data_IF_612056115100
#
_entry.id   IF_612056115100
#
_cell.length_a   1.000
_cell.length_b   1.000
_cell.length_c   1.000
_cell.angle_alpha   90.00
_cell.angle_beta   90.00
_cell.angle_gamma   90.00
#
_symmetry.space_group_name_H-M   'P 1'
#
loop_
_entity.id
_entity.type
_entity.pdbx_description
1 polymer ?
#
# COMPACT_ATOMS: atom_id res chain seq x y z
N UNK A 1 -12.89 -19.84 -27.54
CA UNK A 1 -12.42 -19.11 -27.21
C UNK A 1 -10.70 -18.82 -27.42
N UNK A 2 -10.02 -17.99 -28.53
CA UNK A 2 -8.86 -18.13 -28.22
C UNK A 2 -8.47 -16.94 -27.13
N UNK A 3 -6.35 -17.01 -26.92
CA UNK A 3 -5.98 -16.33 -26.54
C UNK A 3 -6.03 -14.82 -26.87
N UNK A 4 -6.46 -14.48 -27.95
CA UNK A 4 -6.53 -13.42 -28.48
C UNK A 4 -7.74 -12.83 -28.37
N UNK A 5 -8.92 -13.85 -27.83
CA UNK A 5 -10.58 -13.45 -27.38
C UNK A 5 -10.11 -12.92 -25.80
N UNK A 6 -9.65 -13.54 -25.32
CA UNK A 6 -9.14 -13.18 -23.95
C UNK A 6 -8.75 -12.09 -23.83
N UNK A 7 -7.40 -11.50 -24.43
CA UNK A 7 -6.64 -10.63 -24.81
C UNK A 7 -7.43 -9.25 -24.69
N UNK A 8 -8.49 -9.39 -25.93
CA UNK A 8 -9.26 -8.30 -26.32
C UNK A 8 -10.60 -7.72 -24.99
N UNK A 9 -11.31 -8.82 -24.38
CA UNK A 9 -11.76 -8.80 -23.17
C UNK A 9 -11.23 -8.18 -22.20
N UNK A 10 -9.89 -8.23 -21.49
CA UNK A 10 -9.06 -8.02 -20.46
C UNK A 10 -8.85 -6.66 -21.39
N UNK A 11 -8.48 -5.75 -21.92
CA UNK A 11 -8.19 -4.76 -23.04
C UNK A 11 -9.74 -3.69 -22.58
N UNK A 12 -10.61 -4.34 -22.69
CA UNK A 12 -11.83 -3.25 -22.93
C UNK A 12 -12.65 -3.65 -21.38
N UNK A 13 -12.11 -4.46 -20.50
CA UNK A 13 -11.97 -4.42 -19.31
C UNK A 13 -11.29 -3.63 -18.64
N UNK A 14 -10.27 -2.93 -18.68
CA UNK A 14 -8.87 -2.04 -18.63
C UNK A 14 -9.49 -0.47 -19.02
N UNK A 15 -10.25 0.11 -20.57
CA UNK A 15 -10.43 0.94 -20.92
C UNK A 15 -11.48 1.51 -19.84
N UNK A 16 -12.44 0.65 -19.73
CA UNK A 16 -13.50 0.36 -18.75
C UNK A 16 -13.61 0.87 -17.00
N UNK A 17 -11.92 1.42 -16.75
CA UNK A 17 -11.22 1.40 -15.62
C UNK A 17 -11.45 -0.27 -14.50
N UNK A 18 -11.29 -1.60 -14.74
CA UNK A 18 -12.01 -2.52 -14.18
C UNK A 18 -11.14 -2.89 -13.64
N UNK A 19 -9.70 -3.02 -14.21
CA UNK A 19 -8.60 -3.57 -13.71
C UNK A 19 -7.60 -2.51 -13.20
N UNK A 20 -7.95 -1.43 -12.36
CA UNK A 20 -7.51 -0.64 -11.60
C UNK A 20 -7.46 -1.29 -9.95
N UNK A 21 -6.62 -1.09 -9.21
CA UNK A 21 -5.93 -1.69 -7.85
C UNK A 21 -6.09 -0.61 -6.73
N UNK A 22 -5.64 -0.49 -5.68
CA UNK A 22 -5.55 0.24 -4.33
C UNK A 22 -4.26 1.03 -4.94
N UNK A 23 -3.98 2.77 -4.91
CA UNK A 23 -3.11 3.29 -4.72
C UNK A 23 -2.02 2.46 -4.13
N UNK A 24 -0.79 2.63 -4.59
CA UNK A 24 0.02 2.13 -3.32
C UNK A 24 0.50 3.55 -2.87
N UNK A 25 0.22 4.80 -3.14
CA UNK A 25 1.16 5.94 -2.88
C UNK A 25 2.16 6.32 -3.77
N UNK A 26 2.75 5.52 -4.46
CA UNK A 26 3.71 5.71 -5.64
C UNK A 26 3.45 6.04 -6.85
N UNK A 27 3.27 6.80 -7.53
CA UNK A 27 2.19 7.06 -8.38
C UNK A 27 3.21 6.04 -9.55
N UNK A 28 4.41 6.42 -10.06
CA UNK A 28 5.24 5.93 -10.59
C UNK A 28 5.06 4.44 -10.95
N UNK A 29 4.93 3.65 -9.66
CA UNK A 29 4.97 2.45 -9.22
C UNK A 29 3.32 1.64 -9.84
N UNK A 30 2.41 2.47 -9.38
CA UNK A 30 1.01 2.39 -9.80
C UNK A 30 0.56 2.23 -11.53
N UNK A 31 1.79 3.75 -12.27
CA UNK A 31 1.37 3.34 -13.52
C UNK A 31 1.93 2.14 -14.28
N UNK A 32 2.56 1.35 -13.44
CA UNK A 32 3.29 0.20 -14.06
C UNK A 32 2.51 -0.97 -13.64
N UNK A 33 2.00 -0.77 -12.60
CA UNK A 33 1.10 -2.15 -11.50
C UNK A 33 -0.50 -2.26 -11.91
N UNK A 34 -0.98 -0.76 -11.77
CA UNK A 34 -2.32 -0.30 -11.49
C UNK A 34 -2.59 -0.30 -10.38
N UNK A 35 -1.98 -0.04 -9.54
CA UNK A 35 -2.16 -0.29 -7.98
C UNK A 35 -1.55 -2.11 -7.44
N UNK A 36 -2.53 -2.01 -6.31
CA UNK A 36 -2.38 -3.26 -5.50
C UNK A 36 -3.27 -3.62 -6.46
N UNK A 37 -2.80 -5.14 -6.89
CA UNK A 37 -3.59 -6.13 -7.32
C UNK A 37 -3.92 -6.99 -6.54
N UNK A 38 -5.29 -8.29 -6.62
CA UNK A 38 -4.97 -9.24 -5.96
C UNK A 38 -4.38 -10.31 -6.10
N UNK A 39 -2.94 -9.82 -5.73
CA UNK A 39 -1.42 -11.05 -6.19
C UNK A 39 -1.16 -11.42 -5.17
N UNK A 40 0.05 -12.27 -5.29
CA UNK A 40 1.31 -12.74 -4.40
C UNK A 40 2.51 -11.39 -4.61
N UNK A 41 2.82 -10.24 -3.59
CA UNK A 41 3.65 -9.53 -4.18
C UNK A 41 4.57 -9.64 -3.25
N UNK A 42 6.25 -9.42 -3.34
CA UNK A 42 7.32 -10.02 -2.97
C UNK A 42 7.83 -8.65 -2.75
N UNK A 43 8.17 -8.08 -1.55
CA UNK A 43 8.76 -6.43 -1.09
C UNK A 43 10.24 -7.39 -0.46
N UNK A 44 11.30 -7.40 -1.62
CA UNK A 44 13.06 -8.01 -0.99
C UNK A 44 13.77 -6.58 -0.58
N UNK A 45 14.82 -6.97 -0.17
CA UNK A 45 16.25 -5.89 -0.33
C UNK A 45 16.84 -6.11 1.17
N UNK A 46 18.31 -5.84 0.97
CA UNK A 46 19.08 -5.73 2.22
C UNK A 46 18.48 -4.74 3.64
N UNK A 47 18.63 -5.60 4.62
CA UNK A 47 18.56 -5.13 5.92
C UNK A 47 19.02 -3.39 5.65
N UNK A 48 18.01 -2.94 6.66
CA UNK A 48 17.97 -0.99 6.70
C UNK A 48 17.63 -0.47 4.72
N UNK A 49 17.37 -1.05 4.61
CA UNK A 49 16.86 -0.80 2.75
C UNK A 49 15.01 -0.27 3.04
N UNK A 50 14.38 -0.13 4.01
CA UNK A 50 13.09 0.30 4.00
C UNK A 50 11.78 -0.53 3.87
N UNK A 51 12.01 -2.44 3.23
CA UNK A 51 11.03 -3.17 3.34
C UNK A 51 9.97 -2.56 3.95
N UNK A 52 9.86 -2.97 5.43
CA UNK A 52 9.01 -2.57 6.26
C UNK A 52 8.49 -1.12 5.72
N UNK A 53 8.92 -0.56 6.40
CA UNK A 53 8.38 0.78 5.72
C UNK A 53 7.59 0.92 4.78
N UNK A 54 7.79 0.53 3.31
CA UNK A 54 7.32 0.41 2.00
C UNK A 54 6.21 -0.54 2.31
N UNK A 55 6.16 -1.52 3.17
CA UNK A 55 5.00 -2.46 3.35
C UNK A 55 3.77 -1.52 3.97
N UNK A 56 4.26 -0.75 5.03
CA UNK A 56 3.70 -0.51 6.42
C UNK A 56 2.49 0.58 5.18
N UNK A 57 3.53 1.39 4.66
CA UNK A 57 3.05 2.99 3.79
C UNK A 57 2.43 2.04 2.50
N UNK A 58 2.26 1.44 1.52
CA UNK A 58 1.95 0.92 0.58
C UNK A 58 0.36 0.29 0.54
N UNK A 59 0.73 -0.93 2.10
CA UNK A 59 -0.12 -1.42 2.05
C UNK A 59 -1.14 -1.61 3.09
N UNK A 60 -0.70 -0.90 4.28
CA UNK A 60 -1.69 -0.46 5.44
C UNK A 60 -2.03 0.65 5.47
N UNK A 61 -1.16 2.12 5.36
CA UNK A 61 -1.72 3.54 5.80
C UNK A 61 -2.11 3.87 4.10
N UNK A 62 -1.80 3.60 2.94
CA UNK A 62 -2.84 4.13 1.69
C UNK A 62 -3.70 3.33 1.96
N UNK A 63 -4.27 2.18 1.89
CA UNK A 63 -5.58 1.39 1.88
C UNK A 63 -6.33 2.24 2.45
N UNK A 64 -6.02 2.26 3.82
CA UNK A 64 -6.69 3.12 5.28
C UNK A 64 -6.93 4.71 4.41
N UNK A 65 -6.34 5.05 4.26
CA UNK A 65 -6.28 6.85 4.55
C UNK A 65 -7.06 7.17 2.55
N UNK A 66 -6.76 6.56 1.73
CA UNK A 66 -7.21 6.90 0.63
C UNK A 66 -9.08 6.42 0.42
N UNK A 67 -8.98 5.50 1.09
CA UNK A 67 -10.47 4.48 0.68
C UNK A 67 -11.22 4.56 2.58
N UNK A 68 -11.64 5.37 2.90
CA UNK A 68 -11.94 5.73 4.43
C UNK A 68 -13.37 4.90 4.41
N UNK A 69 -14.10 4.75 3.58
CA UNK A 69 -15.10 4.37 3.45
C UNK A 69 -15.65 2.70 3.13
N UNK A 70 -14.74 2.10 2.26
CA UNK A 70 -14.27 0.69 1.72
C UNK A 70 -13.90 0.02 2.97
N UNK A 71 -14.56 -0.93 2.29
CA UNK A 71 -14.52 -2.32 3.41
C UNK A 71 -13.85 -3.14 3.46
N UNK A 72 -12.17 -2.71 4.16
CA UNK A 72 -10.88 -3.29 3.66
C UNK A 72 -10.93 -3.88 4.90
N UNK A 73 -10.46 -5.03 5.18
CA UNK A 73 -9.94 -5.60 6.10
C UNK A 73 -8.22 -6.34 5.99
N UNK A 74 -7.53 -5.56 6.99
CA UNK A 74 -6.23 -5.97 6.57
C UNK A 74 -5.77 -7.02 7.98
N UNK A 75 -4.93 -7.65 7.18
CA UNK A 75 -3.98 -8.67 8.44
C UNK A 75 -2.46 -8.68 8.16
N UNK A 76 -1.83 -7.76 9.18
CA UNK A 76 -0.35 -7.44 9.16
C UNK A 76 0.48 -8.77 9.86
N UNK A 77 1.06 -9.76 9.79
CA UNK A 77 1.97 -10.71 10.64
C UNK A 77 3.50 -10.26 10.80
N UNK A 78 3.23 -9.28 11.92
CA UNK A 78 4.86 -8.82 12.23
C UNK A 78 6.02 -9.42 13.22
N UNK A 79 6.49 -10.14 12.58
CA UNK A 79 7.75 -10.95 13.43
C UNK A 79 8.47 -10.47 14.09
N UNK A 80 9.11 -8.90 13.44
CA UNK A 80 10.19 -8.74 14.21
C UNK A 80 10.24 -7.09 15.21
N UNK A 81 8.98 -6.73 14.72
CA UNK A 81 8.35 -5.03 15.44
C UNK A 81 7.10 -5.79 16.12
N UNK A 82 6.60 -4.78 17.05
CA UNK A 82 5.28 -4.86 18.05
C UNK A 82 4.77 -4.15 17.35
N UNK A 83 3.14 -4.43 18.06
CA UNK A 83 1.71 -3.90 17.38
C UNK A 83 2.36 -2.29 17.44
N UNK A 84 2.37 -2.07 18.45
CA UNK A 84 2.43 -0.35 19.43
C UNK A 84 2.92 0.56 18.65
N UNK A 85 4.77 -0.26 17.95
CA UNK A 85 5.40 0.34 16.98
C UNK A 85 4.83 0.82 15.53
N UNK A 86 4.38 -0.24 15.30
CA UNK A 86 3.92 -0.52 14.01
C UNK A 86 2.66 1.03 13.85
N UNK A 87 1.74 0.93 14.76
CA UNK A 87 1.08 1.69 15.34
C UNK A 87 1.59 3.22 15.36
N UNK A 88 2.24 3.46 15.84
CA UNK A 88 3.37 4.59 16.20
C UNK A 88 3.72 5.29 14.65
N UNK A 89 3.86 4.12 14.08
CA UNK A 89 4.57 4.59 12.10
C UNK A 89 3.50 5.11 11.63
N UNK A 90 2.34 4.52 12.00
CA UNK A 90 1.15 5.05 11.14
C UNK A 90 0.78 6.55 11.48
N UNK A 91 0.76 6.47 12.74
CA UNK A 91 0.06 7.62 13.18
C UNK A 91 1.20 9.07 13.01
N UNK A 92 2.11 8.57 12.98
CA UNK A 92 3.31 9.55 12.23
C UNK A 92 3.07 10.16 11.08
N UNK A 93 3.07 9.05 10.02
CA UNK A 93 2.65 9.30 8.69
C UNK A 93 1.21 10.11 8.53
N UNK A 94 0.04 9.63 9.45
CA UNK A 94 -0.58 10.33 9.23
C UNK A 94 -0.92 12.02 9.75
N UNK A 95 0.09 12.28 10.87
CA UNK A 95 0.17 13.36 11.23
C UNK A 95 1.29 14.11 10.09
N UNK A 96 2.05 13.45 9.62
CA UNK A 96 2.96 13.91 8.64
C UNK A 96 1.67 14.87 7.43
N UNK A 97 0.86 13.78 6.57
CA UNK A 97 0.51 14.20 5.59
C UNK A 97 -0.77 15.39 6.10
N UNK A 98 -1.66 15.17 7.48
CA UNK A 98 -2.71 16.21 7.59
C UNK A 98 -2.59 17.45 7.73
N UNK A 99 -0.97 17.61 8.72
CA UNK A 99 -1.17 18.36 9.82
C UNK A 99 0.87 18.87 9.06
N UNK A 100 0.99 18.36 7.90
CA UNK A 100 3.03 18.86 7.76
C UNK A 100 3.66 18.65 8.90
N UNK A 101 3.35 17.94 10.08
CA UNK A 101 4.46 18.14 10.93
C UNK A 101 5.15 16.72 10.96
N UNK A 102 6.12 16.89 10.90
CA UNK A 102 7.57 15.26 11.43
C UNK A 102 7.68 15.19 12.47
N UNK A 103 7.12 14.33 13.15
CA UNK A 103 7.31 13.71 14.53
C UNK A 103 7.93 12.36 14.38
N UNK A 104 8.85 12.03 14.61
CA UNK A 104 9.81 10.73 14.86
C UNK A 104 9.12 9.75 15.60
N UNK A 105 8.87 8.31 15.33
CA UNK A 105 8.14 7.37 16.25
C UNK A 105 8.86 7.68 17.83
N UNK A 106 10.50 7.66 17.76
CA UNK A 106 10.89 7.51 19.25
C UNK A 106 10.45 8.57 20.10
N UNK A 107 10.28 9.70 19.56
CA UNK A 107 9.73 11.00 19.99
C UNK A 107 8.40 11.01 20.57
N UNK A 108 7.53 10.24 19.75
CA UNK A 108 6.46 10.24 20.33
C UNK A 108 5.92 9.29 20.85
N UNK A 109 6.20 8.15 21.22
CA UNK A 109 6.55 7.15 22.07
C UNK A 109 8.04 7.13 23.23
N UNK A 110 8.49 8.67 23.73
CA UNK A 110 9.19 8.99 24.42
C UNK A 110 8.09 9.65 25.43
#
# INVERSE_FOLDING_TARGET
MTNIDILYEKIDRGREGKNIGLKTGIPKLDEYTGGIQPIYTLVFGVSGSGKSALALYSYIYRPLKDYPNKNIKLCYFSLELSAELLLAKLLCLYIYEEYGKIIPYTDLMS
#
